data_IF_964314038250
#
_entry.id   IF_964314038250
#
_cell.length_a   1.000
_cell.length_b   1.000
_cell.length_c   1.000
_cell.angle_alpha   90.00
_cell.angle_beta   90.00
_cell.angle_gamma   90.00
#
_symmetry.space_group_name_H-M   'P 1'
#
loop_
_entity.id
_entity.type
_entity.pdbx_description
1 polymer ?
#
# COMPACT_ATOMS: atom_id res chain seq x y z
N UNK A 1 -23.06 -2.09 2.88
CA UNK A 1 -21.93 -2.70 3.95
C UNK A 1 -20.99 -2.74 3.42
N UNK A 2 -19.74 -2.00 3.61
CA UNK A 2 -18.81 -2.31 3.20
C UNK A 2 -17.61 -3.05 4.22
N UNK A 3 -16.77 -4.32 3.67
CA UNK A 3 -16.14 -5.35 4.62
C UNK A 3 -14.53 -4.40 4.97
N UNK A 4 -14.10 -4.37 5.87
CA UNK A 4 -12.35 -4.82 5.84
C UNK A 4 -12.10 -5.16 6.54
N UNK A 5 -10.63 -5.66 6.05
CA UNK A 5 -10.29 -7.10 7.04
C UNK A 5 -8.81 -6.37 6.91
N UNK A 6 -7.94 -6.75 8.13
CA UNK A 6 -6.76 -7.00 8.35
C UNK A 6 -6.05 -7.97 8.56
N UNK A 7 -5.00 -8.81 7.66
CA UNK A 7 -4.76 -9.66 7.29
C UNK A 7 -3.01 -10.22 7.82
N UNK A 8 -2.42 -11.10 8.53
CA UNK A 8 -1.48 -10.87 8.84
C UNK A 8 -1.23 -12.68 8.12
N UNK A 9 0.29 -12.70 7.47
CA UNK A 9 0.61 -13.89 7.13
C UNK A 9 1.12 -14.50 8.53
N UNK A 10 0.72 -15.87 8.55
CA UNK A 10 1.24 -16.64 9.65
C UNK A 10 1.99 -17.97 9.18
N UNK A 11 3.54 -17.31 9.65
CA UNK A 11 3.95 -18.27 8.59
C UNK A 11 4.36 -19.78 9.55
N UNK A 12 4.12 -20.25 10.52
CA UNK A 12 3.71 -21.50 10.88
C UNK A 12 2.77 -22.29 10.29
N UNK A 13 1.87 -21.22 9.18
CA UNK A 13 1.03 -22.38 9.02
C UNK A 13 0.87 -21.93 6.85
N UNK A 14 1.79 -21.10 6.96
CA UNK A 14 2.40 -20.51 5.95
C UNK A 14 0.72 -19.99 5.36
N UNK A 15 -0.03 -19.30 5.24
CA UNK A 15 -1.27 -18.91 5.44
C UNK A 15 -1.53 -17.50 5.94
N UNK A 16 -2.81 -16.96 5.17
CA UNK A 16 -2.39 -15.48 5.78
C UNK A 16 -3.72 -15.51 6.41
N UNK A 17 -4.00 -14.84 7.46
CA UNK A 17 -4.77 -15.37 8.72
C UNK A 17 -5.27 -13.76 9.01
N UNK A 18 -7.30 -14.02 8.60
CA UNK A 18 -7.45 -12.45 9.29
C UNK A 18 -7.89 -12.71 10.67
N UNK A 19 -7.56 -11.28 11.52
CA UNK A 19 -7.28 -11.01 12.53
C UNK A 19 -8.27 -10.13 13.06
N UNK A 20 -8.71 -8.93 12.14
CA UNK A 20 -9.96 -8.24 12.82
C UNK A 20 -10.29 -8.01 11.50
N UNK A 21 -11.83 -7.83 11.64
CA UNK A 21 -12.34 -7.05 10.30
C UNK A 21 -13.89 -6.11 11.13
N UNK A 22 -13.62 -5.07 9.92
CA UNK A 22 -15.12 -3.92 10.65
C UNK A 22 -15.65 -3.88 9.17
N UNK A 23 -17.08 -3.63 10.05
CA UNK A 23 -18.20 -3.33 8.84
C UNK A 23 -18.70 -1.85 8.65
N UNK A 24 -18.09 -1.14 7.23
CA UNK A 24 -18.18 0.14 7.91
C UNK A 24 -18.83 0.90 6.41
N UNK A 25 -19.69 1.90 6.72
CA UNK A 25 -20.53 2.33 6.03
C UNK A 25 -19.60 3.67 4.94
N UNK A 26 -18.55 4.16 5.82
CA UNK A 26 -17.83 5.04 5.33
C UNK A 26 -16.23 5.13 6.03
N UNK A 27 -15.18 5.66 5.51
CA UNK A 27 -13.88 4.93 5.47
C UNK A 27 -13.72 6.58 5.49
N UNK A 28 -13.40 7.68 6.36
CA UNK A 28 -12.13 8.43 6.25
C UNK A 28 -11.02 8.36 7.05
N UNK A 29 -9.81 9.09 6.95
CA UNK A 29 -8.57 9.12 6.82
C UNK A 29 -9.00 8.90 8.69
N UNK A 30 -9.54 9.84 9.38
CA UNK A 30 -9.62 10.32 10.41
C UNK A 30 -10.35 8.37 11.37
N UNK A 31 -11.17 7.73 10.85
CA UNK A 31 -12.18 6.87 11.18
C UNK A 31 -10.96 5.45 10.88
N UNK A 32 -10.19 5.28 9.93
CA UNK A 32 -9.08 4.68 10.15
C UNK A 32 -7.60 4.73 11.26
N UNK A 33 -7.56 5.89 11.04
CA UNK A 33 -6.69 6.26 12.48
C UNK A 33 -7.06 5.81 13.42
N UNK A 34 -8.84 5.72 14.03
CA UNK A 34 -9.35 5.04 15.44
C UNK A 34 -9.07 3.99 15.19
N UNK A 35 -9.49 3.13 13.70
CA UNK A 35 -9.44 1.77 14.02
C UNK A 35 -7.96 1.33 13.99
N UNK A 36 -6.91 1.71 13.40
CA UNK A 36 -5.49 1.22 13.90
C UNK A 36 -4.89 1.95 15.23
N UNK A 37 -5.58 2.97 15.56
CA UNK A 37 -5.16 2.79 17.45
C UNK A 37 -5.74 2.20 18.23
N UNK A 38 -7.21 1.78 17.80
CA UNK A 38 -7.60 0.54 18.84
C UNK A 38 -6.99 -0.58 18.33
N UNK A 39 -6.53 -0.63 17.49
CA UNK A 39 -5.72 -2.42 17.02
C UNK A 39 -4.45 -2.24 18.05
N UNK A 40 -3.92 -1.66 18.00
CA UNK A 40 -2.68 -1.17 18.59
C UNK A 40 -2.65 -1.36 20.59
N UNK A 41 -3.81 -0.55 20.95
CA UNK A 41 -4.21 -0.57 22.05
C UNK A 41 -4.45 -2.09 22.85
N UNK A 42 -5.23 -2.68 22.09
CA UNK A 42 -5.95 -4.17 22.05
C UNK A 42 -4.84 -5.04 22.17
N UNK A 43 -3.83 -5.11 20.75
CA UNK A 43 -2.93 -6.02 20.47
C UNK A 43 -1.71 -5.77 21.91
N UNK A 44 -1.55 -4.32 22.53
CA UNK A 44 -0.65 -3.85 23.72
C UNK A 44 -1.28 -4.53 24.63
N UNK A 45 -2.13 -4.53 25.08
CA UNK A 45 -3.08 -5.08 26.05
C UNK A 45 -3.27 -7.08 25.72
N UNK A 46 -3.34 -7.20 25.28
CA UNK A 46 -3.24 -9.08 24.93
C UNK A 46 -2.00 -9.37 25.31
N UNK A 47 -0.95 -9.20 24.60
CA UNK A 47 0.17 -9.05 24.17
C UNK A 47 1.52 -8.88 25.31
N UNK A 48 1.22 -7.61 25.93
CA UNK A 48 2.25 -7.03 26.14
C UNK A 48 3.06 -5.87 25.07
N UNK A 49 2.60 -6.17 24.21
CA UNK A 49 3.55 -5.73 22.68
C UNK A 49 2.69 -4.77 22.06
N UNK A 50 3.30 -4.09 21.40
CA UNK A 50 2.91 -2.88 20.53
C UNK A 50 2.66 -3.41 19.37
N UNK A 51 2.03 -2.85 17.80
CA UNK A 51 2.66 -3.57 16.61
C UNK A 51 3.23 -2.06 16.04
N UNK A 52 4.50 -2.07 15.73
CA UNK A 52 5.48 -1.39 15.76
C UNK A 52 6.03 -1.73 14.73
N UNK A 53 5.83 -0.53 13.53
CA UNK A 53 7.20 -0.84 12.16
C UNK A 53 8.40 -0.87 12.29
N UNK A 54 9.54 -1.88 11.97
CA UNK A 54 11.06 -1.83 12.32
C UNK A 54 11.60 -0.87 11.31
N UNK A 55 10.79 -0.02 10.16
CA UNK A 55 11.61 1.45 9.87
C UNK A 55 11.11 2.81 11.33
N UNK A 56 10.45 2.16 12.10
CA UNK A 56 9.89 3.34 13.46
C UNK A 56 10.55 2.92 14.43
N UNK A 57 10.65 1.96 14.84
CA UNK A 57 10.81 1.41 16.02
C UNK A 57 12.10 0.11 16.40
N UNK A 58 13.02 0.74 16.95
CA UNK A 58 14.09 -0.58 17.38
C UNK A 58 13.25 -1.76 17.57
N UNK A 59 13.95 -2.82 17.57
CA UNK A 59 13.64 -4.49 18.05
C UNK A 59 12.46 -5.23 17.75
N UNK A 60 11.50 -4.78 16.83
CA UNK A 60 10.48 -4.79 16.44
C UNK A 60 10.33 -5.63 15.22
N UNK A 61 9.52 -6.49 14.89
CA UNK A 61 9.64 -7.55 13.69
C UNK A 61 8.60 -7.68 12.76
N UNK A 62 7.35 -6.30 12.44
CA UNK A 62 6.92 -6.18 11.58
C UNK A 62 7.83 -5.05 10.45
N UNK A 63 7.84 -5.29 9.51
CA UNK A 63 8.68 -5.23 8.48
C UNK A 63 7.96 -4.38 7.11
N UNK A 64 7.10 -4.47 6.93
CA UNK A 64 5.89 -3.96 5.93
C UNK A 64 4.60 -4.03 5.97
N UNK A 65 3.97 -3.43 5.48
CA UNK A 65 2.57 -3.49 5.26
C UNK A 65 1.62 -3.44 4.03
N UNK A 66 0.75 -4.68 3.49
CA UNK A 66 0.58 -4.59 2.40
C UNK A 66 -0.55 -3.46 2.03
N UNK A 67 -1.31 -2.46 1.08
CA UNK A 67 -2.28 -2.31 1.53
C UNK A 67 -3.14 -1.84 -0.62
N UNK A 68 -4.41 -2.19 0.08
CA UNK A 68 -5.20 -2.03 -1.57
C UNK A 68 -5.52 -0.42 -2.25
N UNK A 69 -4.73 0.24 -2.13
CA UNK A 69 -4.77 1.33 -2.60
C UNK A 69 -5.62 2.19 -2.10
N UNK A 70 -6.79 1.94 -0.99
CA UNK A 70 -7.23 2.69 -0.05
C UNK A 70 -6.74 4.20 0.23
N UNK A 71 -6.95 5.10 0.07
CA UNK A 71 -5.82 5.85 0.45
C UNK A 71 -6.48 6.42 2.08
N UNK A 72 -7.76 6.39 2.45
CA UNK A 72 -7.96 6.82 3.50
C UNK A 72 -7.66 5.96 4.54
N UNK A 73 -7.66 4.54 4.32
CA UNK A 73 -6.97 3.37 4.79
C UNK A 73 -5.57 3.79 4.93
N UNK A 74 -4.34 4.06 3.97
CA UNK A 74 -3.32 4.11 4.11
C UNK A 74 -2.74 5.75 4.74
N UNK A 75 -3.60 6.59 4.71
CA UNK A 75 -3.35 7.94 5.14
C UNK A 75 -3.32 7.81 6.97
N UNK A 76 -4.73 6.79 7.34
CA UNK A 76 -4.63 6.62 9.16
C UNK A 76 -4.14 5.79 9.19
N UNK A 77 -3.41 5.01 8.45
CA UNK A 77 -2.45 4.09 9.30
C UNK A 77 -0.93 4.46 9.19
N UNK A 78 -0.34 5.33 8.29
CA UNK A 78 0.26 6.61 8.44
C UNK A 78 0.33 7.38 9.53
N UNK A 79 -0.56 7.91 9.72
CA UNK A 79 -1.31 8.61 11.32
C UNK A 79 -0.82 8.03 12.68
N UNK A 80 -1.54 6.90 12.38
CA UNK A 80 -1.51 5.90 13.90
C UNK A 80 0.00 5.28 13.60
N UNK A 81 0.27 5.22 13.24
CA UNK A 81 1.97 4.28 13.39
C UNK A 81 3.52 5.43 13.96
N UNK A 82 2.69 6.85 13.39
CA UNK A 82 4.00 7.89 13.58
C UNK A 82 3.62 8.69 15.12
N UNK A 83 2.84 8.38 16.04
CA UNK A 83 2.31 8.02 16.94
C UNK A 83 3.69 6.91 18.27
N UNK A 84 4.12 6.31 17.28
CA UNK A 84 5.42 5.59 18.22
C UNK A 84 6.51 5.62 17.56
N UNK A 85 6.74 6.63 16.70
CA UNK A 85 8.30 6.86 15.81
C UNK A 85 9.22 6.85 16.58
N UNK A 86 10.12 6.24 16.91
CA UNK A 86 11.32 7.01 17.59
C UNK A 86 12.62 7.60 17.11
N UNK A 87 12.11 9.04 16.68
CA UNK A 87 13.33 9.80 15.98
C UNK A 87 14.70 9.62 15.37
N UNK A 88 15.44 9.67 16.72
CA UNK A 88 16.73 9.45 17.04
C UNK A 88 17.07 8.04 16.44
N UNK A 89 16.39 6.96 16.33
CA UNK A 89 16.51 5.78 15.35
C UNK A 89 15.93 6.30 13.51
N UNK A 90 14.86 6.34 13.75
CA UNK A 90 14.41 6.31 12.64
C UNK A 90 15.00 7.39 11.72
N UNK A 91 15.11 8.35 12.24
CA UNK A 91 15.28 9.56 11.41
C UNK A 91 14.20 10.60 10.56
N UNK A 92 13.20 10.17 11.13
CA UNK A 92 12.06 10.79 10.61
C UNK A 92 11.08 11.76 11.41
N UNK A 93 10.87 12.80 11.52
CA UNK A 93 10.50 13.91 12.44
C UNK A 93 8.75 13.53 12.65
N UNK A 94 8.27 13.50 13.62
CA UNK A 94 6.97 13.19 13.94
C UNK A 94 6.03 14.05 13.65
N UNK A 95 6.34 14.65 13.05
CA UNK A 95 5.48 16.48 11.95
C UNK A 95 5.54 15.93 10.90
N UNK A 96 5.91 14.59 10.63
CA UNK A 96 6.25 14.62 8.81
C UNK A 96 4.65 14.05 8.60
N UNK A 97 4.59 14.40 7.08
CA UNK A 97 3.34 14.34 6.41
C UNK A 97 2.59 12.77 6.38
N UNK A 98 1.53 12.43 6.66
CA UNK A 98 1.31 10.55 6.26
C UNK A 98 1.76 10.25 5.02
N UNK A 99 1.74 11.05 3.99
CA UNK A 99 1.80 11.10 2.62
C UNK A 99 3.56 10.54 2.38
N UNK A 100 4.13 11.11 2.88
CA UNK A 100 5.84 10.98 3.36
C UNK A 100 6.11 9.78 4.00
N UNK A 101 5.29 9.70 4.94
CA UNK A 101 5.09 8.59 5.74
C UNK A 101 5.32 6.92 5.21
N UNK A 102 4.02 6.70 4.16
CA UNK A 102 4.21 5.51 3.40
C UNK A 102 4.85 4.97 2.91
N UNK A 103 6.04 5.68 2.08
CA UNK A 103 6.83 4.96 1.21
C UNK A 103 8.26 4.45 2.12
N UNK A 104 8.30 4.52 3.81
CA UNK A 104 9.03 4.09 3.89
C UNK A 104 8.58 2.33 4.69
N UNK A 105 6.90 1.75 4.70
CA UNK A 105 6.53 0.58 5.34
C UNK A 105 5.61 0.23 4.62
N UNK A 106 5.14 0.51 3.68
CA UNK A 106 3.70 0.34 2.78
C UNK A 106 4.04 -0.01 1.36
N UNK A 107 3.25 -1.33 0.99
CA UNK A 107 3.74 -1.48 -0.33
C UNK A 107 1.99 -1.77 -1.16
N UNK A 108 2.05 -1.07 -2.02
CA UNK A 108 0.36 -1.56 -2.89
C UNK A 108 0.42 -2.63 -3.74
N UNK A 109 -0.58 -3.40 -3.00
CA UNK A 109 -1.16 -4.54 -4.18
C UNK A 109 -0.86 -4.26 -5.71
N UNK A 110 -0.18 -5.22 -6.05
CA UNK A 110 -0.07 -4.73 -7.80
C UNK A 110 -1.49 -5.28 -8.07
N UNK A 111 -2.02 -6.05 -8.07
CA UNK A 111 -3.64 -6.35 -8.24
C UNK A 111 -4.21 -5.09 -8.56
N UNK A 112 -4.35 -4.17 -7.46
CA UNK A 112 -4.85 -2.86 -7.37
C UNK A 112 -4.35 -1.71 -7.81
N UNK A 113 -3.03 -2.31 -8.07
CA UNK A 113 -1.87 -1.30 -8.74
C UNK A 113 -2.32 -1.24 -10.61
N UNK A 114 -2.48 -2.51 -10.51
CA UNK A 114 -2.56 -2.62 -12.52
C UNK A 114 -4.22 -2.96 -12.75
N UNK A 115 -5.16 -2.93 -11.93
CA UNK A 115 -6.59 -3.34 -12.05
C UNK A 115 -7.22 -2.04 -13.35
N UNK A 116 -6.74 -0.75 -12.89
CA UNK A 116 -7.23 -0.02 -14.14
C UNK A 116 -6.60 -0.11 -15.19
N UNK A 117 -5.41 -0.79 -15.45
CA UNK A 117 -4.45 -0.77 -17.07
C UNK A 117 -5.36 -1.93 -17.24
N UNK A 118 -6.29 -3.18 -17.01
CA UNK A 118 -6.61 -4.22 -18.03
C UNK A 118 -8.06 -3.50 -18.75
N UNK A 119 -8.50 -2.18 -18.06
CA UNK A 119 -9.49 -1.46 -18.70
C UNK A 119 -8.75 -0.70 -19.96
N UNK A 120 -7.88 -0.79 -20.17
CA UNK A 120 -6.62 0.12 -21.66
C UNK A 120 -6.53 -0.55 -22.76
N UNK A 121 -6.90 -2.12 -22.55
CA UNK A 121 -6.64 -2.42 -23.79
C UNK A 121 -7.13 -2.10 -24.95
N UNK A 122 -8.18 -2.20 -25.28
CA UNK A 122 -8.89 -1.50 -26.63
C UNK A 122 -8.60 -0.09 -26.70
N UNK A 123 -7.90 0.74 -25.89
CA UNK A 123 -7.54 2.38 -26.13
C UNK A 123 -6.42 2.47 -26.70
N UNK A 124 -5.20 1.32 -26.67
CA UNK A 124 -4.23 1.22 -27.20
C UNK A 124 -3.50 -0.23 -27.84
N UNK A 125 -2.40 -0.02 -28.65
CA UNK A 125 -2.06 -1.10 -29.64
C UNK A 125 -1.08 -2.18 -27.82
N UNK A 126 -1.35 -3.52 -28.63
CA UNK A 126 -0.99 -4.65 -27.92
C UNK A 126 0.32 -4.36 -27.02
N UNK A 127 1.29 -3.70 -27.88
CA UNK A 127 2.96 -3.54 -27.63
C UNK A 127 2.50 -2.26 -26.37
N UNK A 128 1.68 -1.19 -26.32
CA UNK A 128 2.00 0.37 -25.33
C UNK A 128 0.62 -0.39 -23.91
N UNK A 129 -0.48 -1.47 -24.58
CA UNK A 129 -0.89 -2.24 -23.29
C UNK A 129 0.33 -2.93 -22.68
N UNK A 130 1.27 -3.68 -22.90
CA UNK A 130 3.00 -4.30 -22.33
C UNK A 130 3.23 -3.44 -21.65
N UNK A 131 3.72 -2.50 -22.47
CA UNK A 131 4.64 -1.05 -21.79
C UNK A 131 3.66 -0.82 -19.93
N UNK A 132 2.68 -0.45 -20.34
CA UNK A 132 1.85 0.05 -19.39
C UNK A 132 1.65 -0.95 -18.22
N UNK A 133 1.34 -2.27 -18.58
CA UNK A 133 1.57 -3.45 -17.37
C UNK A 133 2.50 -3.86 -16.72
N UNK A 134 3.95 -3.01 -17.71
CA UNK A 134 5.41 -3.45 -16.55
C UNK A 134 6.09 -1.99 -15.90
N UNK A 135 4.99 -0.90 -15.45
CA UNK A 135 5.44 0.34 -15.13
C UNK A 135 5.97 -0.19 -13.66
N UNK A 136 5.45 -1.35 -13.05
CA UNK A 136 5.94 -1.71 -11.21
C UNK A 136 6.93 -2.07 -11.49
N UNK A 137 8.18 -2.40 -12.97
CA UNK A 137 9.28 -2.91 -12.78
C UNK A 137 9.96 -1.50 -12.85
N UNK A 138 9.62 -0.65 -13.44
CA UNK A 138 10.89 0.14 -13.47
C UNK A 138 11.76 0.49 -12.20
N UNK A 139 12.85 0.27 -12.58
CA UNK A 139 14.63 0.47 -11.64
C UNK A 139 15.10 1.71 -11.62
N UNK A 140 14.63 2.98 -11.99
CA UNK A 140 15.19 4.30 -12.12
C UNK A 140 14.16 5.22 -12.16
N UNK A 141 14.69 6.42 -11.78
CA UNK A 141 14.20 7.95 -12.32
C UNK A 141 13.98 8.15 -13.32
N UNK A 142 15.13 7.94 -14.26
CA UNK A 142 15.02 8.09 -15.46
C UNK A 142 14.18 7.14 -16.01
N UNK A 143 14.00 6.27 -16.02
CA UNK A 143 12.85 4.72 -16.31
C UNK A 143 11.77 5.54 -16.15
N UNK A 144 11.38 6.10 -14.79
CA UNK A 144 9.81 6.67 -14.23
C UNK A 144 9.48 7.73 -15.46
N UNK A 145 10.74 8.95 -15.20
CA UNK A 145 10.32 10.26 -16.40
C UNK A 145 9.98 9.98 -17.38
N UNK A 146 10.63 8.41 -18.29
CA UNK A 146 10.59 8.21 -19.90
C UNK A 146 9.28 7.33 -19.71
N UNK A 147 8.87 6.59 -18.64
CA UNK A 147 7.34 6.07 -18.89
C UNK A 147 6.40 7.35 -18.80
N UNK A 148 6.64 8.02 -17.47
CA UNK A 148 5.25 9.53 -17.64
C UNK A 148 5.67 10.00 -19.30
N UNK A 149 6.13 10.51 -19.65
CA UNK A 149 5.87 10.75 -21.10
C UNK A 149 5.89 9.89 -22.10
N UNK A 150 6.14 8.42 -21.87
CA UNK A 150 5.10 7.81 -22.85
C UNK A 150 3.68 7.67 -22.66
N UNK A 151 3.34 7.74 -21.13
CA UNK A 151 2.05 8.18 -21.28
C UNK A 151 1.50 9.17 -21.84
N UNK A 152 1.87 10.50 -21.66
CA UNK A 152 1.69 11.16 -22.26
C UNK A 152 1.43 11.82 -23.59
N UNK A 153 2.23 10.65 -24.28
CA UNK A 153 2.22 10.78 -25.65
C UNK A 153 1.75 9.71 -26.12
N UNK A 154 0.75 8.96 -25.41
CA UNK A 154 -0.15 8.23 -26.07
C UNK A 154 -1.62 8.57 -26.30
N UNK A 155 -2.15 10.12 -25.54
CA UNK A 155 -2.86 10.87 -26.05
C UNK A 155 -4.03 10.30 -25.70
N UNK A 156 -4.37 9.32 -24.99
CA UNK A 156 -5.81 8.83 -24.05
C UNK A 156 -5.50 9.72 -22.73
N UNK A 157 -6.67 10.38 -22.81
CA UNK A 157 -6.98 11.28 -21.50
C UNK A 157 -7.46 10.27 -20.21
N UNK A 158 -7.90 9.23 -20.43
CA UNK A 158 -8.34 7.99 -19.40
C UNK A 158 -6.53 7.38 -19.06
N UNK A 159 -5.80 7.53 -20.10
CA UNK A 159 -4.73 6.62 -19.49
C UNK A 159 -3.78 7.89 -18.86
N UNK A 160 -3.76 9.24 -19.41
CA UNK A 160 -3.28 10.02 -18.59
C UNK A 160 -3.53 10.62 -17.42
N UNK A 161 -4.95 10.63 -17.20
CA UNK A 161 -5.72 10.75 -15.96
C UNK A 161 -5.10 9.71 -14.65
N UNK A 162 -5.34 8.92 -15.63
CA UNK A 162 -4.83 7.12 -14.23
C UNK A 162 -3.45 7.48 -13.66
N UNK A 163 -2.89 8.08 -14.58
CA UNK A 163 -1.17 8.24 -14.36
C UNK A 163 -1.24 9.47 -13.63
N UNK A 164 -1.54 10.61 -13.99
CA UNK A 164 -1.68 11.92 -13.32
C UNK A 164 -2.29 11.73 -11.79
N UNK A 165 -3.24 10.98 -11.88
CA UNK A 165 -3.88 10.52 -10.12
C UNK A 165 -2.78 9.94 -9.06
N UNK A 166 -1.34 9.57 -9.90
CA UNK A 166 -0.46 8.48 -9.58
C UNK A 166 0.53 9.58 -9.23
N UNK A 167 1.00 10.73 -9.69
CA UNK A 167 1.89 11.74 -9.69
C UNK A 167 1.56 12.50 -8.60
N UNK A 168 0.46 13.00 -8.59
CA UNK A 168 -0.14 14.15 -7.40
C UNK A 168 -0.61 13.17 -6.41
N UNK A 169 -0.59 11.98 -6.15
CA UNK A 169 -0.84 11.19 -4.59
C UNK A 169 0.57 10.33 -4.75
N UNK A 170 1.69 11.30 -4.31
CA UNK A 170 3.17 11.45 -4.07
C UNK A 170 3.63 10.22 -3.44
N UNK A 171 2.62 9.58 -2.20
CA UNK A 171 2.73 8.51 -1.85
C UNK A 171 2.71 6.65 -2.40
N UNK A 172 2.03 7.24 -3.95
CA UNK A 172 1.53 6.10 -4.21
C UNK A 172 2.62 5.05 -5.36
N UNK A 173 3.47 5.73 -5.95
CA UNK A 173 4.52 5.59 -6.89
C UNK A 173 5.49 4.64 -5.78
N UNK A 174 6.06 5.58 -4.87
CA UNK A 174 6.94 4.86 -4.12
C UNK A 174 6.52 3.76 -3.24
N UNK A 175 5.21 3.16 -2.97
CA UNK A 175 4.33 2.25 -2.87
C UNK A 175 4.24 0.94 -3.57
N UNK A 176 4.02 1.72 -5.60
CA UNK A 176 4.08 0.82 -6.71
C UNK A 176 5.24 0.35 -7.03
N UNK A 177 6.63 0.99 -7.01
CA UNK A 177 7.63 0.98 -7.67
C UNK A 177 8.61 0.93 -7.07
N UNK A 178 9.32 -0.41 -6.82
CA UNK A 178 10.64 -0.53 -5.88
C UNK A 178 11.33 -0.15 -5.98
N UNK A 179 11.89 0.54 -7.13
CA UNK A 179 13.32 2.04 -7.06
C UNK A 179 12.67 3.27 -6.55
N UNK A 180 11.87 3.30 -6.22
CA UNK A 180 11.25 4.27 -5.93
C UNK A 180 10.72 4.38 -4.31
N UNK A 181 10.99 3.43 -3.48
CA UNK A 181 10.59 3.10 -1.80
C UNK A 181 11.43 3.16 -1.37
N UNK A 182 11.38 3.81 -0.09
CA UNK A 182 12.04 3.69 1.25
C UNK A 182 12.09 2.56 1.41
N UNK A 183 11.55 1.72 2.01
CA UNK A 183 11.82 -0.01 1.62
C UNK A 183 13.12 -0.33 1.31
N UNK A 184 14.24 -0.83 2.57
CA UNK A 184 15.32 -1.40 1.96
C UNK A 184 15.03 -2.57 1.23
N UNK A 185 15.73 -2.63 -0.20
CA UNK A 185 15.49 -4.18 -1.49
C UNK A 185 15.38 -5.85 -0.67
N UNK A 186 16.24 -5.57 0.46
CA UNK A 186 15.99 -7.19 1.04
C UNK A 186 14.30 -7.27 1.30
N UNK A 187 13.88 -6.50 1.96
CA UNK A 187 12.37 -6.17 2.69
C UNK A 187 11.73 -6.30 2.36
N UNK A 188 11.87 -5.18 1.11
CA UNK A 188 10.49 -5.20 -0.07
C UNK A 188 10.31 -6.66 -0.72
N UNK A 189 11.57 -7.46 -0.99
CA UNK A 189 11.49 -9.29 -1.84
C UNK A 189 10.80 -9.85 -0.95
N UNK A 190 10.88 -9.83 0.64
CA UNK A 190 9.94 -10.09 1.53
C UNK A 190 8.45 -10.41 1.47
N UNK A 191 7.54 -11.31 2.58
CA UNK A 191 6.56 -11.62 2.99
C UNK A 191 6.07 -10.20 3.52
N UNK A 192 5.20 -9.39 3.99
CA UNK A 192 4.45 -8.61 4.74
C UNK A 192 3.08 -8.53 5.72
N UNK A 193 2.29 -8.07 6.47
CA UNK A 193 1.03 -7.53 6.84
C UNK A 193 0.64 -7.41 5.45
N UNK A 194 -1.11 -8.12 5.39
CA UNK A 194 -1.65 -7.23 4.45
C UNK A 194 -3.05 -6.47 5.07
N UNK A 195 -3.60 -5.76 4.20
CA UNK A 195 -4.40 -4.69 5.19
C UNK A 195 -4.98 -4.46 3.97
N UNK A 196 -6.71 -4.84 3.97
CA UNK A 196 -7.59 -4.88 2.60
C UNK A 196 -8.74 -4.12 2.89
N UNK A 197 -9.38 -3.52 1.78
CA UNK A 197 -11.05 -3.49 2.04
C UNK A 197 -11.54 -4.97 0.71
N UNK A 198 -12.49 -5.61 1.43
CA UNK A 198 -13.54 -6.22 0.62
C UNK A 198 -14.94 -5.26 0.32
N UNK A 199 -14.94 -4.59 -0.82
CA UNK A 199 -16.42 -4.37 -0.99
C UNK A 199 -17.25 -5.68 -1.49
N UNK A 200 -17.63 -6.25 -1.31
CA UNK A 200 -18.49 -7.33 -1.42
C UNK A 200 -18.86 -7.79 -2.51
N UNK A 201 -17.73 -8.53 -3.61
CA UNK A 201 -18.09 -9.49 -4.87
C UNK A 201 -18.40 -10.62 -4.20
N UNK A 202 -19.29 -11.68 -5.08
CA UNK A 202 -19.54 -12.75 -4.86
C UNK A 202 -18.80 -13.79 -4.83
N UNK A 203 -18.23 -15.09 -4.03
CA UNK A 203 -17.50 -15.76 -4.33
C UNK A 203 -17.21 -16.43 -5.43
N UNK A 204 -16.56 -15.87 -6.63
CA UNK A 204 -16.12 -16.48 -7.47
C UNK A 204 -14.86 -17.54 -6.87
N UNK A 205 -14.71 -18.87 -6.45
CA UNK A 205 -13.85 -20.00 -6.69
C UNK A 205 -13.66 -19.68 -8.29
N UNK A 206 -12.13 -20.09 -8.26
CA UNK A 206 -11.66 -20.86 -9.65
C UNK A 206 -10.95 -21.81 -8.90
N UNK A 207 -11.09 -23.15 -9.31
CA UNK A 207 -10.54 -24.22 -9.11
C UNK A 207 -9.25 -23.88 -10.17
N UNK A 208 -7.93 -23.93 -9.66
CA UNK A 208 -7.39 -25.41 -9.67
C UNK A 208 -6.44 -26.39 -8.48
#
# INVERSE_FOLDING_TARGET
MNEWEVTLFFKAVQHATSVARAYINRGSTDFFEAVFDELQRIKLMVTGKPIALQAFVPGVNLLVMNADMDGAAAMGVCRSVIKHNVPDYSKIPNDTPPEKIAPWFMKICWRHGKEPVHGFRALVSTEDHAILMDFVYINSEEGLAKFSAFVKGLGVRKIIDWWTHKEINTWIIPCLVKSQSLIPAAIWDGFGVAVGSSTARPAAAINV
#
